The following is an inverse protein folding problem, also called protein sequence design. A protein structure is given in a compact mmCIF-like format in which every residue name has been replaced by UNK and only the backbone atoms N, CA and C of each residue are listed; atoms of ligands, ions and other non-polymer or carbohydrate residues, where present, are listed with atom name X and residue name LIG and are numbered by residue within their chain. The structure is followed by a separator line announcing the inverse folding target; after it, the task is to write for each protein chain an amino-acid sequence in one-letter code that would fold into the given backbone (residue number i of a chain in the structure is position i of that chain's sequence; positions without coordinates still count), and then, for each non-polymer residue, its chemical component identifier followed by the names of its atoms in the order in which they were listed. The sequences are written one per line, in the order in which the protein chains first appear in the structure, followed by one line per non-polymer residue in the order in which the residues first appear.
data_IF_499324729473
#
_entry.id   IF_499324729473
#
_cell.length_a   1.000
_cell.length_b   1.000
_cell.length_c   1.000
_cell.angle_alpha   90.00
_cell.angle_beta   90.00
_cell.angle_gamma   90.00
#
_symmetry.space_group_name_H-M   'P 1'
#
loop_
_entity.id
_entity.type
_entity.pdbx_description
1 polymer ?
#
# COMPACT_ATOMS: atom_id res chain seq x y z
N UNK A 1 9.00 2.26 4.63
CA UNK A 1 8.74 2.55 5.88
C UNK A 1 9.41 1.75 6.85
N UNK A 2 10.31 2.50 7.81
CA UNK A 2 10.63 1.48 8.74
C UNK A 2 10.65 1.88 10.14
N UNK A 3 10.33 0.59 10.88
CA UNK A 3 9.78 0.91 12.17
C UNK A 3 10.68 0.21 13.30
N UNK A 4 10.78 0.82 14.36
CA UNK A 4 11.42 0.40 15.72
C UNK A 4 10.45 0.29 16.54
N UNK A 5 10.13 -0.96 17.25
CA UNK A 5 9.32 -1.57 17.88
C UNK A 5 9.97 -1.44 19.50
N UNK A 6 9.71 -1.17 20.46
CA UNK A 6 10.15 -1.16 21.56
C UNK A 6 9.40 -1.75 22.77
N UNK A 7 9.77 -3.65 22.60
CA UNK A 7 8.85 -4.03 23.67
C UNK A 7 9.60 -4.28 25.00
N UNK A 8 8.39 -4.75 25.77
CA UNK A 8 8.69 -4.58 27.55
C UNK A 8 9.34 -6.45 27.48
N UNK A 9 10.52 -6.71 28.53
CA UNK A 9 11.15 -7.26 28.34
C UNK A 9 10.58 -8.65 29.13
N UNK A 10 9.95 -8.12 29.86
CA UNK A 10 8.62 -9.52 30.40
C UNK A 10 7.53 -9.67 30.56
N UNK A 11 7.06 -8.59 29.72
CA UNK A 11 5.91 -8.72 29.07
C UNK A 11 5.31 -9.60 27.21
N UNK A 12 6.49 -9.05 26.64
CA UNK A 12 6.89 -8.90 25.15
C UNK A 12 5.63 -7.44 24.84
N UNK A 13 4.81 -7.18 25.39
CA UNK A 13 4.23 -6.00 25.11
C UNK A 13 4.32 -5.03 24.16
N UNK A 14 4.31 -4.36 23.30
CA UNK A 14 4.52 -3.29 23.20
C UNK A 14 4.76 -1.79 23.33
N UNK A 15 5.37 -1.41 24.13
CA UNK A 15 6.20 0.21 24.71
C UNK A 15 5.62 1.28 23.98
N UNK A 16 6.48 1.12 23.05
CA UNK A 16 6.93 2.60 22.03
C UNK A 16 6.83 1.59 20.66
N UNK A 17 6.44 2.41 19.75
CA UNK A 17 6.40 2.42 18.29
C UNK A 17 7.38 3.90 17.99
N UNK A 18 8.64 3.52 17.32
CA UNK A 18 9.14 4.79 16.87
C UNK A 18 9.65 4.37 15.32
N UNK A 19 9.01 5.43 14.63
CA UNK A 19 9.40 5.38 12.60
C UNK A 19 10.65 6.20 12.30
N UNK A 20 11.38 5.12 12.14
CA UNK A 20 12.65 5.18 11.62
C UNK A 20 12.96 6.46 10.19
N UNK A 21 12.22 5.76 9.50
CA UNK A 21 12.00 6.26 8.13
C UNK A 21 10.67 6.28 7.65
N UNK A 22 9.93 7.35 6.88
CA UNK A 22 9.11 7.23 6.09
C UNK A 22 9.41 7.97 5.00
N UNK A 23 8.80 7.57 3.85
CA UNK A 23 8.69 8.12 2.38
C UNK A 23 7.12 9.20 2.41
N UNK A 24 7.14 10.08 1.73
CA UNK A 24 6.13 10.70 0.94
C UNK A 24 5.30 9.62 0.06
N UNK A 25 5.96 8.96 -0.45
CA UNK A 25 5.61 7.77 -0.93
C UNK A 25 5.68 6.54 -0.52
N UNK A 26 4.59 5.80 -0.21
CA UNK A 26 4.66 4.37 0.22
C UNK A 26 3.69 3.29 -0.10
N UNK A 27 4.47 2.23 -0.11
CA UNK A 27 3.83 0.67 -0.35
C UNK A 27 3.40 -0.17 0.98
N UNK A 28 2.08 -0.02 1.13
CA UNK A 28 1.62 -0.92 3.02
C UNK A 28 0.69 -2.29 1.64
N UNK A 29 1.75 -3.58 1.94
CA UNK A 29 1.30 -4.34 1.40
C UNK A 29 0.00 -4.91 2.42
N UNK A 30 -1.16 -6.10 1.63
CA UNK A 30 -2.20 -6.77 2.88
C UNK A 30 -1.57 -6.82 4.17
N UNK A 31 -0.95 -7.90 3.71
CA UNK A 31 0.21 -8.23 5.29
C UNK A 31 0.60 -6.94 5.90
N UNK A 32 1.87 -6.57 5.70
CA UNK A 32 1.58 -5.65 6.45
C UNK A 32 0.98 -4.47 7.29
N UNK A 33 -0.51 -4.15 6.60
CA UNK A 33 -2.02 -3.69 7.70
C UNK A 33 -2.70 -5.06 8.34
N UNK A 34 -2.47 -5.70 7.73
CA UNK A 34 -3.33 -7.06 8.84
C UNK A 34 -2.01 -6.78 9.73
N UNK A 35 -0.84 -7.24 10.11
CA UNK A 35 0.40 -7.39 11.03
C UNK A 35 0.28 -6.23 12.04
N UNK A 36 0.12 -5.18 11.68
CA UNK A 36 0.29 -3.59 12.48
C UNK A 36 -1.01 -3.53 12.76
N UNK A 37 -1.99 -3.42 12.37
CA UNK A 37 -4.03 -3.35 12.36
C UNK A 37 -3.78 -4.38 13.63
N UNK A 38 -3.55 -5.56 13.47
CA UNK A 38 -3.63 -6.51 14.88
C UNK A 38 -3.09 -5.84 16.32
N UNK A 39 -1.77 -5.55 15.95
CA UNK A 39 -0.85 -4.58 17.29
C UNK A 39 -1.52 -3.18 17.45
N UNK A 40 -2.40 -2.47 16.66
CA UNK A 40 -3.21 -1.59 17.08
C UNK A 40 -2.27 -0.47 16.28
N UNK A 41 -1.46 -0.68 15.94
CA UNK A 41 -0.29 0.33 15.33
C UNK A 41 -0.98 0.57 13.75
N UNK A 42 -1.75 0.51 13.23
CA UNK A 42 -2.14 0.86 11.78
C UNK A 42 -3.83 0.96 11.56
N UNK A 43 -4.79 2.10 11.21
CA UNK A 43 -5.77 2.10 10.86
C UNK A 43 -5.72 1.95 9.66
N UNK A 44 -6.98 1.16 8.95
CA UNK A 44 -6.87 1.36 7.56
C UNK A 44 -8.73 2.15 7.25
N UNK A 45 -8.95 3.23 7.34
CA UNK A 45 -10.44 3.53 6.67
C UNK A 45 -10.24 3.31 4.98
N UNK A 46 -11.77 2.68 5.26
CA UNK A 46 -11.86 2.45 3.92
C UNK A 46 -12.87 3.34 3.22
N UNK A 47 -13.22 3.75 4.13
CA UNK A 47 -14.44 4.78 3.57
C UNK A 47 -13.54 6.22 3.05
N UNK A 48 -12.96 6.47 3.99
CA UNK A 48 -12.00 7.75 3.39
C UNK A 48 -10.90 7.78 2.65
N UNK A 49 -10.77 6.40 2.65
CA UNK A 49 -9.39 5.96 1.77
C UNK A 49 -8.23 6.36 2.32
N UNK A 50 -7.99 6.09 3.54
CA UNK A 50 -6.84 6.43 4.73
C UNK A 50 -6.33 5.10 5.04
N UNK A 51 -4.89 5.39 5.62
CA UNK A 51 -3.94 4.53 6.31
C UNK A 51 -3.34 5.82 7.33
N UNK A 52 -3.63 5.21 8.50
CA UNK A 52 -3.32 5.76 9.75
C UNK A 52 -2.04 5.15 10.63
N UNK A 53 -0.99 5.52 10.49
CA UNK A 53 -0.06 4.45 10.90
C UNK A 53 0.43 5.42 12.23
N UNK A 54 0.10 4.66 13.62
CA UNK A 54 -0.04 5.12 15.21
C UNK A 54 1.12 4.84 15.37
N UNK A 55 1.85 6.01 15.98
CA UNK A 55 3.62 6.07 16.18
C UNK A 55 3.73 7.05 17.54
N UNK A 56 4.82 6.93 18.45
CA UNK A 56 4.79 7.74 19.49
C UNK A 56 5.83 8.85 18.56
N UNK A 57 6.28 8.82 17.65
CA UNK A 57 7.41 9.85 17.27
C UNK A 57 7.76 9.33 15.34
N UNK A 58 7.40 10.09 14.62
CA UNK A 58 6.23 11.21 14.58
C UNK A 58 4.98 10.53 15.40
N UNK A 59 3.61 11.33 16.43
CA UNK A 59 2.86 10.86 17.08
C UNK A 59 1.90 10.10 15.69
N UNK A 60 1.81 10.79 14.54
CA UNK A 60 0.26 10.16 13.83
C UNK A 60 1.45 10.25 12.48
N UNK A 61 1.19 8.77 11.26
CA UNK A 61 1.30 9.09 10.07
C UNK A 61 0.25 8.73 9.30
N UNK A 62 -0.38 9.60 8.52
CA UNK A 62 -1.59 9.91 7.52
C UNK A 62 -1.45 9.65 6.37
N UNK A 63 -1.74 8.71 5.94
CA UNK A 63 -1.48 7.91 4.09
C UNK A 63 -2.78 8.07 3.63
N UNK A 64 -2.82 8.62 2.55
CA UNK A 64 -4.00 8.70 1.43
C UNK A 64 -4.00 7.23 -0.01
N UNK A 65 -4.51 6.92 0.35
CA UNK A 65 -4.44 5.80 -0.81
C UNK A 65 -4.78 6.31 -2.03
N UNK A 66 -3.93 6.27 -3.20
CA UNK A 66 -3.98 6.40 -4.54
C UNK A 66 -3.87 5.64 -5.26
N UNK A 67 -3.24 4.36 -4.95
CA UNK A 67 -3.69 3.10 -5.77
C UNK A 67 -4.13 1.43 -4.95
N UNK A 68 -5.18 1.49 -5.30
CA UNK A 68 -5.49 -0.17 -4.28
C UNK A 68 -5.08 -1.33 -4.82
N UNK A 69 -4.83 -2.56 -4.02
CA UNK A 69 -4.69 -3.85 -4.78
C UNK A 69 -5.86 -4.11 -5.64
N UNK A 70 -5.28 -4.74 -6.67
CA UNK A 70 -5.64 -5.40 -7.79
C UNK A 70 -4.88 -5.08 -9.25
N UNK A 71 -5.93 -5.75 -10.02
CA UNK A 71 -5.61 -5.99 -11.40
C UNK A 71 -4.96 -4.38 -12.64
N UNK A 72 -4.32 -4.15 -12.91
CA UNK A 72 -3.80 -2.97 -13.48
C UNK A 72 -3.43 -3.47 -15.14
N UNK A 73 -3.89 -2.13 -16.34
CA UNK A 73 -3.28 -2.56 -17.08
C UNK A 73 -2.03 -1.59 -17.36
N UNK A 74 -1.02 -2.20 -18.38
CA UNK A 74 0.15 -1.15 -17.96
C UNK A 74 -0.09 -0.46 -19.45
N UNK A 75 -0.69 0.32 -20.35
CA UNK A 75 -1.08 0.60 -21.37
C UNK A 75 -1.18 2.22 -20.81
N UNK A 76 -2.18 1.96 -20.04
CA UNK A 76 -3.43 3.22 -19.66
C UNK A 76 -3.19 3.44 -18.11
N UNK A 77 -2.89 2.66 -17.13
CA UNK A 77 -3.03 2.35 -15.68
C UNK A 77 -4.40 2.22 -15.60
N UNK A 78 -5.41 1.26 -16.34
CA UNK A 78 -6.99 1.53 -15.82
C UNK A 78 -6.79 0.12 -14.80
N UNK A 79 -7.37 0.27 -13.86
CA UNK A 79 -8.04 -0.82 -12.92
C UNK A 79 -8.92 -1.74 -13.32
N UNK A 80 -8.68 -3.12 -13.60
CA UNK A 80 -9.88 -4.28 -13.89
C UNK A 80 -9.68 -4.75 -12.73
N UNK A 81 -11.23 -5.79 -13.13
CA UNK A 81 -11.77 -6.26 -12.09
C UNK A 81 -11.21 -7.56 -11.34
N UNK A 82 -10.33 -8.10 -12.07
CA UNK A 82 -9.52 -9.42 -11.72
C UNK A 82 -8.86 -9.91 -13.20
N UNK A 83 -7.98 -10.50 -13.22
CA UNK A 83 -7.22 -11.38 -14.57
C UNK A 83 -7.73 -11.52 -15.69
N UNK A 84 -9.26 -12.49 -15.84
CA UNK A 84 -9.81 -12.21 -16.73
C UNK A 84 -10.27 -11.62 -17.87
N UNK A 85 -10.79 -10.83 -16.76
CA UNK A 85 -11.06 -9.35 -17.54
C UNK A 85 -10.19 -8.15 -17.86
N UNK A 86 -9.10 -8.66 -17.08
CA UNK A 86 -7.44 -7.74 -17.35
C UNK A 86 -7.09 -7.97 -19.23
N UNK A 87 -6.85 -9.28 -19.24
CA UNK A 87 -6.11 -10.25 -19.92
C UNK A 87 -7.41 -10.05 -21.33
N UNK A 88 -8.43 -10.09 -20.99
CA UNK A 88 -9.55 -9.70 -22.15
C UNK A 88 -9.25 -8.29 -22.73
N UNK A 89 -9.65 -6.88 -21.32
CA UNK A 89 -9.24 -5.87 -21.69
C UNK A 89 -7.97 -5.58 -22.58
N UNK A 90 -6.87 -5.82 -22.31
CA UNK A 90 -5.64 -5.86 -23.12
C UNK A 90 -5.83 -6.67 -24.62
N UNK A 91 -6.00 -7.66 -24.87
CA UNK A 91 -6.52 -8.13 -26.16
C UNK A 91 -7.46 -7.48 -27.08
N UNK A 92 -8.31 -7.09 -26.37
CA UNK A 92 -9.51 -5.90 -27.06
C UNK A 92 -8.91 -4.32 -27.51
N UNK A 93 -8.12 -3.51 -26.32
CA UNK A 93 -8.30 -2.70 -26.51
C UNK A 93 -6.58 -2.07 -27.21
N UNK A 94 -5.85 -3.28 -26.70
CA UNK A 94 -4.29 -3.03 -27.75
C UNK A 94 -3.88 -3.96 -28.44
N UNK A 95 -4.78 -4.63 -29.43
CA UNK A 95 -4.43 -5.84 -30.11
C UNK A 95 -3.05 -5.55 -30.96
N UNK A 96 -2.20 -6.68 -30.79
CA UNK A 96 -0.49 -7.03 -31.35
C UNK A 96 0.21 -5.97 -30.97
N UNK A 97 0.25 -4.72 -29.81
CA UNK A 97 0.68 -4.34 -28.94
C UNK A 97 1.46 -5.01 -27.90
N UNK A 98 2.82 -4.82 -28.05
CA UNK A 98 3.99 -5.41 -26.74
C UNK A 98 3.41 -4.34 -25.86
N UNK A 99 3.41 -4.84 -24.41
CA UNK A 99 3.31 -4.37 -23.24
C UNK A 99 3.97 -3.34 -22.69
N UNK A 100 4.33 -2.32 -22.33
CA UNK A 100 4.90 -1.43 -22.33
C UNK A 100 5.95 -1.73 -20.81
N UNK A 101 5.46 -2.20 -19.87
CA UNK A 101 6.39 -2.66 -18.83
C UNK A 101 6.82 -4.19 -19.35
N UNK A 102 8.07 -4.53 -19.54
CA UNK A 102 9.17 -5.97 -19.71
C UNK A 102 8.89 -6.74 -18.91
N UNK A 103 8.46 -6.54 -17.54
CA UNK A 103 8.00 -7.40 -16.29
C UNK A 103 6.79 -8.02 -16.60
N UNK A 104 5.61 -7.40 -17.12
CA UNK A 104 4.53 -7.75 -17.49
C UNK A 104 4.07 -8.00 -18.92
N UNK A 105 4.58 -8.77 -19.33
CA UNK A 105 4.54 -8.77 -21.24
C UNK A 105 3.00 -9.71 -21.47
N UNK A 106 2.16 -9.35 -20.73
CA UNK A 106 0.70 -9.73 -20.81
C UNK A 106 -0.29 -8.34 -20.65
N UNK A 107 0.55 -7.16 -20.83
CA UNK A 107 0.08 -5.96 -20.85
C UNK A 107 -1.00 -6.03 -19.42
N UNK A 108 -0.60 -6.75 -18.50
CA UNK A 108 -1.49 -5.81 -17.25
C UNK A 108 -0.55 -6.30 -15.86
N UNK A 109 -0.62 -5.71 -15.02
CA UNK A 109 -0.35 -6.06 -13.92
C UNK A 109 -0.42 -6.50 -12.37
N UNK A 110 -0.41 -7.55 -11.78
CA UNK A 110 -1.36 -7.05 -10.44
C UNK A 110 -0.36 -6.78 -9.51
N UNK A 111 -0.89 -5.69 -8.41
CA UNK A 111 -0.29 -5.23 -7.82
C UNK A 111 -1.33 -5.70 -6.31
N UNK A 112 -0.64 -5.92 -5.25
CA UNK A 112 -0.72 -6.60 -3.84
C UNK A 112 -0.45 -5.53 -2.72
N UNK A 113 -0.15 -4.16 -3.09
CA UNK A 113 -0.06 -3.13 -2.36
C UNK A 113 -1.30 -2.27 -2.25
N UNK A 114 -1.32 -1.28 -1.52
CA UNK A 114 -1.93 -0.03 -1.27
C UNK A 114 -0.41 0.71 -1.72
N UNK A 115 -0.90 1.70 -2.70
CA UNK A 115 0.11 3.00 -3.34
C UNK A 115 -0.58 4.12 -2.71
N UNK A 116 0.32 4.39 -1.41
CA UNK A 116 0.10 5.79 -0.96
C UNK A 116 0.94 7.35 -0.78
N UNK A 117 0.21 8.07 -0.07
CA UNK A 117 1.04 9.52 -0.27
C UNK A 117 0.51 9.74 0.88
N UNK A 118 1.49 10.59 1.54
CA UNK A 118 1.56 11.04 2.77
C UNK A 118 0.66 12.59 2.73
N UNK A 119 -0.19 12.57 3.83
CA UNK A 119 -0.90 13.78 3.76
C UNK A 119 -0.52 14.18 4.96
N UNK A 120 -0.33 13.69 6.09
CA UNK A 120 -0.05 14.50 7.46
C UNK A 120 1.31 13.80 7.87
N UNK A 121 2.26 14.38 8.14
CA UNK A 121 3.66 14.11 8.65
C UNK A 121 3.52 14.10 10.22
N UNK A 122 2.35 14.47 10.95
CA UNK A 122 2.75 13.96 12.34
C UNK A 122 3.50 15.39 12.87
N UNK A 123 3.34 16.50 12.14
CA UNK A 123 4.07 18.32 12.07
C UNK A 123 4.28 17.86 14.08
N UNK A 124 5.31 18.12 14.84
CA UNK A 124 5.19 18.26 16.21
C UNK A 124 4.64 19.30 16.65
#
# INVERSE_FOLDING_TARGET
MRLRKKLCPDTGALLRLKVQTYKPTQKFTQKAIDDLGSEGLLTLDEDEGTITVHADEPRELVYKIVKRPGYYCCFDEKKLAGEKLARRYVTQNFPDQESPDPNNPAGYRQDNFYLCELVDGGKE
#
